data_IF_924106190748
#
_entry.id   IF_924106190748
#
_cell.length_a   1.000
_cell.length_b   1.000
_cell.length_c   1.000
_cell.angle_alpha   90.00
_cell.angle_beta   90.00
_cell.angle_gamma   90.00
#
_symmetry.space_group_name_H-M   'P 1'
#
loop_
_entity.id
_entity.type
_entity.pdbx_description
1 polymer ?
#
# COMPACT_ATOMS: atom_id res chain seq x y z
N UNK A 1 0.20 -20.30 3.06
CA UNK A 1 1.50 -19.09 3.05
C UNK A 1 0.73 -17.95 4.38
N UNK A 2 2.49 -17.53 5.16
CA UNK A 2 1.77 -16.32 5.79
C UNK A 2 2.03 -15.27 4.96
N UNK A 3 1.19 -14.42 5.12
CA UNK A 3 1.85 -12.65 4.49
C UNK A 3 0.58 -11.66 5.10
N UNK A 4 2.20 -11.02 5.54
CA UNK A 4 1.89 -9.55 6.20
C UNK A 4 1.62 -8.48 5.74
N UNK A 5 0.94 -7.77 5.78
CA UNK A 5 0.26 -6.74 5.12
C UNK A 5 0.84 -5.21 5.64
N UNK A 6 2.49 -5.03 5.47
CA UNK A 6 2.66 -3.85 5.97
C UNK A 6 2.74 -2.68 5.18
N UNK A 7 2.13 -1.64 5.97
CA UNK A 7 1.49 -0.39 5.76
C UNK A 7 0.74 0.77 6.50
N UNK A 8 0.45 1.84 6.09
CA UNK A 8 -0.04 2.71 6.71
C UNK A 8 -1.89 2.76 6.75
N UNK A 9 -2.91 3.70 6.30
CA UNK A 9 -4.45 3.78 7.04
C UNK A 9 -4.89 3.17 5.68
N UNK A 10 -4.17 3.17 4.64
CA UNK A 10 -5.01 2.09 3.02
C UNK A 10 -4.64 0.78 3.64
N UNK A 11 -3.94 0.28 4.00
CA UNK A 11 -3.33 -1.21 4.76
C UNK A 11 -4.69 -1.20 5.77
N UNK A 12 -4.27 -0.33 6.91
CA UNK A 12 -5.19 -0.13 8.43
C UNK A 12 -6.73 -0.69 7.62
N UNK A 13 -7.22 -0.10 6.52
CA UNK A 13 -8.96 0.02 6.40
C UNK A 13 -9.36 1.43 7.42
N UNK A 14 -8.83 2.12 7.58
CA UNK A 14 -9.41 3.30 8.04
C UNK A 14 -10.50 3.58 7.93
N UNK A 15 -11.45 3.77 8.98
CA UNK A 15 -12.96 3.89 9.14
C UNK A 15 -13.45 3.16 8.73
N UNK A 16 -13.17 2.15 7.92
CA UNK A 16 -13.89 0.28 7.98
C UNK A 16 -13.96 -0.05 8.84
N UNK A 17 -15.20 -0.80 8.95
CA UNK A 17 -15.77 -1.96 9.89
C UNK A 17 -14.33 -3.04 9.21
N UNK A 18 -14.18 -3.86 10.42
CA UNK A 18 -12.86 -4.65 10.22
C UNK A 18 -13.35 -5.92 8.85
N UNK A 19 -14.70 -6.34 8.61
CA UNK A 19 -14.55 -7.29 7.53
C UNK A 19 -14.85 -6.63 6.18
N UNK A 20 -14.81 -5.40 6.32
CA UNK A 20 -15.06 -4.72 4.72
C UNK A 20 -13.59 -3.85 4.78
N UNK A 21 -12.40 -4.73 5.60
CA UNK A 21 -11.19 -4.44 4.87
C UNK A 21 -10.65 -5.48 4.10
N UNK A 22 -9.81 -4.78 3.71
CA UNK A 22 -9.40 -5.58 2.16
C UNK A 22 -8.38 -6.91 2.77
N UNK A 23 -7.60 -6.91 3.65
CA UNK A 23 -6.99 -7.76 4.15
C UNK A 23 -7.73 -8.57 4.52
N UNK A 24 -8.69 -8.67 5.65
CA UNK A 24 -9.75 -9.27 6.47
C UNK A 24 -10.63 -9.88 4.94
N UNK A 25 -11.16 -9.35 3.67
CA UNK A 25 -11.40 -9.70 2.86
C UNK A 25 -10.77 -11.20 2.10
N UNK A 26 -9.54 -10.90 2.14
CA UNK A 26 -8.28 -12.22 1.48
C UNK A 26 -8.20 -12.83 2.16
N UNK A 27 -8.22 -12.66 4.02
CA UNK A 27 -8.64 -13.75 4.98
C UNK A 27 -9.38 -15.01 4.52
N UNK A 28 -11.01 -14.58 4.42
CA UNK A 28 -11.97 -15.10 3.93
C UNK A 28 -12.05 -15.78 2.94
N UNK A 29 -11.71 -15.16 1.68
CA UNK A 29 -11.40 -15.64 0.49
C UNK A 29 -10.68 -16.49 0.01
N UNK A 30 -9.21 -16.82 0.96
CA UNK A 30 -8.11 -17.72 0.43
C UNK A 30 -7.46 -18.52 1.06
N UNK A 31 -7.18 -19.55 1.26
CA UNK A 31 -6.15 -20.71 2.31
C UNK A 31 -5.52 -19.95 2.66
N UNK A 32 -5.42 -18.63 2.98
CA UNK A 32 -3.69 -18.07 2.96
C UNK A 32 -3.92 -17.67 4.76
N UNK A 33 -3.07 -16.87 5.44
CA UNK A 33 -3.25 -16.39 6.31
C UNK A 33 -2.34 -14.98 6.39
N UNK A 34 -3.54 -13.73 6.32
CA UNK A 34 -3.26 -12.60 5.89
C UNK A 34 -3.29 -11.70 6.86
N UNK A 35 -2.19 -11.06 7.29
CA UNK A 35 -2.08 -10.18 8.45
C UNK A 35 -2.25 -8.68 8.64
N UNK A 36 -3.09 -8.00 9.00
CA UNK A 36 -3.25 -6.93 8.61
C UNK A 36 -1.76 -5.99 9.53
N UNK A 37 -1.13 -5.35 9.07
CA UNK A 37 -0.09 -5.10 9.87
C UNK A 37 -0.08 -3.25 9.20
N UNK A 38 -1.13 -2.62 9.10
CA UNK A 38 -1.45 -0.92 8.86
C UNK A 38 -1.39 -0.07 10.01
N UNK A 39 -0.80 0.76 10.13
CA UNK A 39 -1.31 1.98 10.96
C UNK A 39 -1.10 3.32 10.49
N UNK A 40 -2.80 3.52 10.48
CA UNK A 40 -3.03 5.41 10.17
C UNK A 40 -2.03 6.03 10.71
N UNK A 41 -1.78 6.49 9.69
CA UNK A 41 -0.17 7.80 9.57
C UNK A 41 0.94 7.39 9.38
N UNK A 42 1.40 6.09 9.44
CA UNK A 42 2.52 5.45 9.47
C UNK A 42 3.56 6.30 8.43
N UNK A 43 4.54 6.20 8.80
CA UNK A 43 5.39 6.90 7.36
C UNK A 43 6.32 5.39 6.94
N UNK A 44 6.57 6.27 5.71
CA UNK A 44 7.91 4.98 4.99
C UNK A 44 9.35 4.39 6.20
N UNK A 45 9.51 5.30 6.83
CA UNK A 45 10.40 5.30 7.88
C UNK A 45 9.83 4.51 9.08
N UNK A 46 9.04 4.71 9.38
CA UNK A 46 8.05 3.91 10.64
C UNK A 46 7.93 2.58 10.19
N UNK A 47 7.18 2.39 8.74
CA UNK A 47 7.16 0.71 8.06
C UNK A 47 8.35 -0.09 8.35
N UNK A 48 9.22 1.08 7.73
CA UNK A 48 11.10 0.58 7.42
C UNK A 48 11.30 -0.09 9.04
N UNK A 49 10.94 0.41 10.60
CA UNK A 49 11.16 0.29 11.47
C UNK A 49 10.39 -0.92 12.03
N UNK A 50 9.23 -1.27 12.02
CA UNK A 50 7.97 -2.15 12.22
C UNK A 50 8.54 -3.34 11.22
N UNK A 51 8.99 -3.34 9.81
CA UNK A 51 9.26 -4.56 9.36
C UNK A 51 10.17 -4.95 10.15
N UNK A 52 11.71 -4.93 10.57
CA UNK A 52 12.34 -5.07 11.51
C UNK A 52 12.13 -5.84 12.66
N UNK A 53 11.35 -5.30 13.57
CA UNK A 53 10.91 -5.41 15.18
C UNK A 53 9.78 -6.31 15.18
N UNK A 54 8.40 -6.32 14.42
CA UNK A 54 7.30 -6.34 14.70
C UNK A 54 7.09 -8.09 13.59
N UNK A 55 7.78 -7.61 11.61
CA UNK A 55 6.78 -8.27 10.79
C UNK A 55 8.10 -9.07 10.47
N UNK A 56 9.36 -9.38 10.30
CA UNK A 56 10.36 -10.62 10.33
C UNK A 56 10.62 -11.40 11.30
N UNK A 57 10.43 -10.50 12.64
CA UNK A 57 10.59 -11.91 13.91
C UNK A 57 9.01 -12.70 13.47
N UNK A 58 8.54 -12.39 13.00
CA UNK A 58 7.22 -13.79 12.44
C UNK A 58 7.42 -14.50 11.44
N UNK A 59 8.63 -14.40 10.90
CA UNK A 59 8.97 -15.47 9.63
C UNK A 59 8.17 -15.91 9.02
N UNK A 60 7.53 -14.16 8.20
CA UNK A 60 6.25 -14.17 6.83
C UNK A 60 7.18 -15.25 5.62
N UNK A 61 6.20 -15.36 4.74
CA UNK A 61 6.45 -16.06 3.15
C UNK A 61 6.64 -14.68 2.45
N UNK A 62 5.82 -14.19 2.70
CA UNK A 62 5.57 -13.24 2.12
C UNK A 62 4.93 -11.60 2.83
N UNK A 63 5.61 -10.48 2.01
CA UNK A 63 5.44 -8.91 2.89
C UNK A 63 4.60 -8.55 1.89
N UNK A 64 3.52 -7.71 2.23
CA UNK A 64 3.14 -6.91 1.02
C UNK A 64 3.34 -5.57 1.68
N UNK A 65 4.28 -4.80 1.39
CA UNK A 65 4.48 -3.47 1.52
C UNK A 65 4.04 -2.03 0.49
N UNK A 66 3.29 -1.32 1.51
CA UNK A 66 2.31 -0.23 0.36
C UNK A 66 2.19 1.24 2.02
N UNK A 67 3.08 2.28 1.27
CA UNK A 67 3.19 3.32 1.98
C UNK A 67 3.96 4.27 1.21
N UNK A 68 4.14 5.63 1.76
CA UNK A 68 4.74 6.68 1.38
C UNK A 68 3.75 7.91 0.97
N UNK A 69 2.57 7.68 1.14
CA UNK A 69 1.31 8.71 1.22
C UNK A 69 1.81 10.12 2.32
N UNK A 70 1.95 9.42 3.42
CA UNK A 70 2.65 10.35 4.39
C UNK A 70 3.68 10.58 4.22
N UNK A 71 4.61 10.50 3.92
CA UNK A 71 6.07 11.24 4.14
C UNK A 71 5.52 12.26 2.64
N UNK A 72 4.95 11.79 1.78
CA UNK A 72 4.79 12.85 0.39
C UNK A 72 4.18 13.78 0.80
N UNK A 73 2.82 13.58 1.79
CA UNK A 73 1.77 14.70 2.34
C UNK A 73 2.74 15.35 3.51
N UNK A 74 3.72 15.25 4.77
CA UNK A 74 4.38 16.21 4.81
C UNK A 74 5.46 17.44 4.87
N UNK A 75 6.51 16.39 3.65
CA UNK A 75 7.91 17.08 3.14
C UNK A 75 7.72 17.21 1.41
N UNK A 76 6.15 17.13 0.96
CA UNK A 76 6.17 17.57 -0.54
C UNK A 76 6.78 16.54 -1.37
N UNK A 77 7.62 15.65 -0.78
CA UNK A 77 8.86 15.03 -1.80
C UNK A 77 8.94 13.31 -1.62
N UNK A 78 8.80 12.36 -2.67
CA UNK A 78 8.58 11.00 -2.72
C UNK A 78 9.67 10.59 -2.24
N UNK A 79 10.92 11.23 -1.92
CA UNK A 79 12.58 10.60 -1.77
C UNK A 79 12.94 9.76 -0.28
N UNK A 80 12.08 9.88 0.25
CA UNK A 80 11.93 9.22 2.29
C UNK A 80 11.37 8.27 1.54
N UNK A 81 10.28 8.01 1.09
CA UNK A 81 9.35 6.72 0.52
C UNK A 81 10.33 5.71 -0.10
N UNK A 82 11.08 6.11 -1.27
CA UNK A 82 11.82 5.68 -2.35
C UNK A 82 13.28 4.69 -1.31
N UNK A 83 13.64 5.54 -0.66
CA UNK A 83 14.83 5.02 0.16
C UNK A 83 14.19 4.26 1.27
N UNK A 84 13.21 4.31 1.88
CA UNK A 84 12.81 3.37 2.67
C UNK A 84 12.53 2.48 2.40
N UNK A 85 11.37 2.46 1.41
CA UNK A 85 11.07 1.09 0.22
C UNK A 85 12.20 0.58 0.05
N UNK A 86 13.35 0.92 -0.83
CA UNK A 86 14.38 0.28 -1.08
C UNK A 86 15.42 -0.63 0.17
N UNK A 87 15.13 -0.19 1.11
CA UNK A 87 16.06 -0.72 2.43
C UNK A 87 15.05 -1.40 2.74
N UNK A 88 13.69 -1.51 3.06
CA UNK A 88 12.91 -2.95 2.94
C UNK A 88 12.89 -4.05 2.30
N UNK A 89 12.75 -3.81 0.86
CA UNK A 89 13.00 -4.96 0.13
C UNK A 89 14.50 -5.44 0.24
N UNK A 90 15.35 -5.38 0.62
CA UNK A 90 16.92 -5.71 0.75
C UNK A 90 16.98 -6.18 2.51
N UNK A 91 16.07 -5.79 3.15
CA UNK A 91 15.93 -6.66 4.69
C UNK A 91 15.31 -7.53 4.18
N UNK A 92 13.76 -7.71 3.37
CA UNK A 92 13.04 -8.98 3.04
C UNK A 92 14.08 -9.59 2.38
N UNK A 93 14.97 -9.40 1.36
CA UNK A 93 15.87 -10.54 0.42
C UNK A 93 16.81 -11.25 1.79
N UNK A 94 17.30 -10.38 2.74
CA UNK A 94 18.50 -10.66 3.23
C UNK A 94 17.88 -11.58 4.49
N UNK A 95 16.49 -12.11 4.68
CA UNK A 95 15.72 -13.17 5.37
C UNK A 95 15.27 -13.77 4.68
N UNK A 96 15.20 -14.23 3.26
CA UNK A 96 14.02 -15.24 2.68
C UNK A 96 13.30 -14.97 2.27
N UNK A 97 12.40 -13.71 2.60
CA UNK A 97 10.77 -13.36 2.57
C UNK A 97 10.94 -12.46 1.30
N UNK A 98 9.36 -13.32 0.88
CA UNK A 98 9.83 -12.70 -0.28
C UNK A 98 8.12 -11.56 -0.58
N UNK A 99 8.97 -9.96 -0.81
CA UNK A 99 8.35 -9.00 -0.83
C UNK A 99 7.60 -8.73 -2.07
N UNK A 100 6.62 -7.77 -1.88
CA UNK A 100 5.71 -7.89 -3.22
C UNK A 100 5.24 -6.00 -2.47
N UNK A 101 5.56 -5.73 -3.50
CA UNK A 101 4.97 -3.71 -3.74
C UNK A 101 3.70 -3.68 -3.74
N UNK A 102 2.50 -2.58 -3.01
CA UNK A 102 1.65 -2.33 -3.33
C UNK A 102 1.87 -0.81 -4.05
N UNK A 103 1.49 -0.28 -5.18
CA UNK A 103 1.40 0.41 -5.63
C UNK A 103 0.30 1.29 -5.14
N UNK A 104 0.19 2.55 -4.54
CA UNK A 104 -1.41 2.87 -3.84
C UNK A 104 -1.60 3.81 -5.22
N UNK A 105 -2.89 4.71 -4.79
CA UNK A 105 -3.79 4.94 -6.11
C UNK A 105 -2.83 6.20 -5.73
N UNK A 106 -3.25 7.57 -6.69
CA UNK A 106 -2.69 8.97 -6.70
C UNK A 106 -3.40 9.76 -5.25
N UNK A 107 -2.64 11.25 -4.36
CA UNK A 107 -3.47 11.39 -3.64
C UNK A 107 -4.75 12.44 -4.47
N UNK A 108 -5.52 12.48 -4.05
CA UNK A 108 -6.71 13.13 -4.76
C UNK A 108 -6.76 14.47 -4.14
N UNK A 109 -7.48 13.87 -2.99
CA UNK A 109 -7.58 15.09 -1.72
C UNK A 109 -6.71 15.06 -0.95
N UNK A 110 -6.73 16.20 -0.43
CA UNK A 110 -5.90 15.85 1.17
C UNK A 110 -6.80 16.82 1.77
N UNK A 111 -7.37 16.30 3.28
CA UNK A 111 -8.67 17.12 4.37
C UNK A 111 -8.17 18.20 5.02
N UNK A 112 -9.26 19.15 4.85
CA UNK A 112 -8.40 20.82 5.31
C UNK A 112 -7.96 21.04 6.11
N UNK A 113 -7.82 20.51 7.25
CA UNK A 113 -6.78 20.03 8.75
C UNK A 113 -5.64 20.02 8.36
N UNK A 114 -5.50 19.37 7.65
CA UNK A 114 -3.89 19.44 6.85
C UNK A 114 -3.32 20.37 5.75
N UNK A 115 -4.23 20.63 4.74
CA UNK A 115 -3.46 21.67 3.96
C UNK A 115 -2.95 23.01 4.65
N UNK A 116 -3.49 23.13 5.81
CA UNK A 116 -2.29 24.32 6.54
C UNK A 116 -0.73 24.14 6.68
N UNK A 117 -0.54 22.66 6.65
CA UNK A 117 1.32 22.21 6.62
C UNK A 117 1.31 21.18 5.65
N UNK A 118 0.42 21.37 4.38
CA UNK A 118 0.76 20.29 3.34
C UNK A 118 0.83 21.54 2.06
N UNK A 119 1.63 21.57 1.28
CA UNK A 119 1.50 21.69 -0.01
C UNK A 119 0.60 20.68 -1.23
N UNK A 120 -0.52 21.25 -1.28
CA UNK A 120 -1.53 20.70 -2.05
C UNK A 120 -0.73 19.79 -3.12
N UNK A 121 -0.52 20.62 -3.89
CA UNK A 121 -0.20 20.73 -5.60
C UNK A 121 1.35 20.14 -5.60
N UNK A 122 2.06 20.50 -4.41
CA UNK A 122 3.33 19.78 -4.44
C UNK A 122 3.54 17.82 -4.21
N UNK A 123 1.86 17.68 -3.26
CA UNK A 123 1.71 16.44 -2.79
C UNK A 123 1.50 15.88 -3.67
N UNK A 124 0.32 16.25 -4.25
CA UNK A 124 -0.01 15.42 -5.73
C UNK A 124 0.59 15.11 -7.29
N UNK A 125 1.46 16.40 -7.01
CA UNK A 125 2.82 15.87 -7.94
C UNK A 125 3.68 14.75 -7.71
N UNK A 126 4.10 14.82 -6.65
CA UNK A 126 5.12 13.93 -6.08
C UNK A 126 4.48 12.64 -5.95
N UNK A 127 3.15 11.99 -5.51
CA UNK A 127 2.24 10.91 -5.20
C UNK A 127 2.64 10.40 -6.80
N UNK A 128 2.18 11.26 -7.96
CA UNK A 128 2.52 10.71 -9.03
C UNK A 128 3.28 10.94 -9.89
N UNK A 129 4.81 10.68 -9.35
CA UNK A 129 6.08 10.84 -9.77
C UNK A 129 6.56 9.32 -8.82
N UNK A 130 5.70 8.93 -7.55
CA UNK A 130 6.33 8.18 -7.01
C UNK A 130 5.77 6.71 -7.55
N UNK A 131 4.28 6.82 -8.07
CA UNK A 131 3.25 5.80 -8.65
C UNK A 131 4.60 5.58 -9.95
N UNK A 132 5.03 6.78 -10.65
CA UNK A 132 5.63 6.31 -11.59
C UNK A 132 7.25 5.08 -12.02
N UNK A 133 7.84 6.18 -10.28
CA UNK A 133 8.92 5.10 -10.34
C UNK A 133 8.64 3.95 -9.66
N UNK A 134 7.42 3.27 -8.70
CA UNK A 134 7.10 2.29 -8.49
C UNK A 134 7.06 1.15 -9.56
N UNK A 135 6.43 1.75 -10.65
CA UNK A 135 6.41 1.01 -12.00
C UNK A 135 7.68 0.49 -12.09
N UNK A 136 8.40 1.52 -12.64
CA UNK A 136 9.68 1.53 -12.91
C UNK A 136 10.42 0.41 -12.73
N UNK A 137 10.28 0.18 -11.32
CA UNK A 137 11.34 -0.27 -10.37
C UNK A 137 11.27 -1.90 -10.11
N UNK A 138 9.21 -1.73 -9.93
CA UNK A 138 8.98 -3.49 -10.23
C UNK A 138 9.27 -4.09 -11.32
N UNK A 139 9.20 -3.87 -12.51
CA UNK A 139 9.92 -3.82 -13.83
C UNK A 139 10.85 -4.21 -14.26
N UNK A 140 11.84 -2.90 -13.41
CA UNK A 140 13.17 -3.01 -13.92
C UNK A 140 13.94 -4.36 -13.08
N UNK A 141 13.38 -4.79 -11.72
CA UNK A 141 13.79 -5.92 -10.79
C UNK A 141 13.06 -7.07 -11.19
N UNK A 142 11.78 -7.15 -12.09
CA UNK A 142 11.03 -8.19 -11.98
C UNK A 142 10.50 -8.42 -10.86
N UNK A 143 9.95 -7.57 -10.16
CA UNK A 143 9.39 -7.92 -8.91
C UNK A 143 7.78 -7.77 -8.77
N UNK A 144 6.93 -8.43 -8.05
CA UNK A 144 5.81 -8.94 -7.97
C UNK A 144 5.24 -7.47 -7.59
N UNK A 145 4.38 -6.96 -8.13
CA UNK A 145 3.44 -5.80 -7.58
C UNK A 145 1.74 -6.47 -7.60
N UNK A 146 1.41 -4.74 -6.95
CA UNK A 146 -0.05 -5.33 -6.94
C UNK A 146 -0.20 -3.23 -6.96
N UNK A 147 -0.61 -3.38 -8.45
CA UNK A 147 -1.02 -2.07 -9.26
C UNK A 147 -2.49 -1.22 -8.73
N UNK A 148 -2.44 -1.14 -7.37
CA UNK A 148 -4.05 -0.42 -6.86
C UNK A 148 -4.59 0.74 -7.29
N UNK A 149 -4.04 1.75 -8.12
CA UNK A 149 -3.60 2.86 -8.54
C UNK A 149 -4.61 2.48 -10.12
N UNK A 150 -4.42 1.46 -10.98
CA UNK A 150 -4.03 0.51 -12.16
C UNK A 150 -5.94 0.12 -11.35
N UNK A 151 -5.74 -0.26 -11.01
CA UNK A 151 -7.49 -1.49 -10.34
C UNK A 151 -8.21 -0.43 -9.90
N UNK A 152 -8.16 1.12 -9.37
CA UNK A 152 -8.82 2.12 -9.05
C UNK A 152 -9.12 2.95 -10.15
N UNK A 153 -8.33 2.87 -11.17
CA UNK A 153 -8.18 4.09 -12.30
C UNK A 153 -9.50 2.84 -13.35
N UNK A 154 -9.29 1.61 -13.40
CA UNK A 154 -10.38 0.67 -14.59
C UNK A 154 -11.72 0.29 -13.81
N UNK A 155 -12.15 0.76 -12.62
CA UNK A 155 -13.28 0.60 -12.11
C UNK A 155 -14.45 1.40 -12.73
N UNK A 156 -15.53 1.00 -12.71
CA UNK A 156 -16.33 1.53 -13.41
C UNK A 156 -17.42 3.19 -12.98
N UNK A 157 -16.99 3.24 -11.75
CA UNK A 157 -17.36 4.13 -11.14
C UNK A 157 -15.92 4.61 -9.71
N UNK A 158 -15.15 4.75 -10.64
CA UNK A 158 -14.00 5.80 -9.14
C UNK A 158 -14.31 6.43 -8.52
N UNK A 159 -15.18 7.04 -8.39
CA UNK A 159 -15.74 8.21 -7.19
C UNK A 159 -16.34 7.34 -6.22
N UNK A 160 -17.03 6.21 -6.37
CA UNK A 160 -17.58 5.49 -4.98
C UNK A 160 -16.46 4.55 -4.58
N UNK A 161 -15.28 4.59 -5.03
CA UNK A 161 -13.97 3.71 -4.07
C UNK A 161 -13.83 4.68 -2.96
N UNK A 162 -14.10 5.39 -3.15
CA UNK A 162 -13.31 6.63 -1.66
C UNK A 162 -14.61 7.04 -0.98
N UNK A 163 -13.63 7.14 0.48
CA UNK A 163 -14.78 7.52 1.69
C UNK A 163 -15.11 8.74 0.90
N UNK A 164 -15.63 9.80 1.82
CA UNK A 164 -16.14 10.80 1.91
C UNK A 164 -15.09 12.25 2.07
N UNK A 165 -13.78 11.88 2.67
CA UNK A 165 -12.52 12.44 2.60
C UNK A 165 -11.64 12.45 1.33
N UNK A 166 -12.23 11.46 0.64
CA UNK A 166 -11.56 11.48 -0.78
C UNK A 166 -10.53 11.29 -1.06
N UNK A 167 -9.82 10.50 0.05
CA UNK A 167 -8.49 9.90 0.25
C UNK A 167 -8.24 8.06 0.26
N UNK A 168 -9.47 8.15 1.11
CA UNK A 168 -9.09 6.76 1.87
C UNK A 168 -10.48 5.46 0.85
N UNK A 169 -10.27 4.32 1.27
CA UNK A 169 -11.06 3.26 0.37
C UNK A 169 -12.47 3.30 0.83
N UNK A 170 -13.30 3.42 0.45
CA UNK A 170 -14.96 2.77 0.83
C UNK A 170 -14.46 1.43 1.14
N UNK A 171 -15.74 0.77 1.58
CA UNK A 171 -15.97 -0.55 1.56
C UNK A 171 -15.84 -1.68 0.00
N UNK A 172 -16.58 -0.45 -1.29
CA UNK A 172 -16.24 -0.55 -2.30
C UNK A 172 -14.53 -0.40 -2.76
N UNK A 173 -14.13 0.16 -2.64
CA UNK A 173 -12.16 0.29 -2.99
C UNK A 173 -11.28 -1.04 -2.51
N UNK A 174 -12.17 -1.02 -0.97
CA UNK A 174 -11.58 -2.39 -0.63
C UNK A 174 -11.78 -3.41 -1.12
N UNK A 175 -12.62 -3.67 -1.81
CA UNK A 175 -13.31 -4.77 -2.63
C UNK A 175 -12.50 -5.02 -3.48
N UNK A 176 -12.41 -3.38 -4.25
CA UNK A 176 -11.82 -3.64 -5.42
C UNK A 176 -9.66 -3.76 -5.44
N UNK A 177 -9.31 -3.52 -3.75
CA UNK A 177 -7.90 -3.43 -3.24
C UNK A 177 -7.98 -5.52 -3.41
N UNK A 178 -8.68 -6.03 -2.54
CA UNK A 178 -8.63 -7.51 -2.30
C UNK A 178 -8.82 -7.90 -3.86
N UNK A 179 -9.46 -7.46 -4.72
CA UNK A 179 -9.60 -8.18 -6.09
C UNK A 179 -8.05 -7.86 -6.99
N UNK A 180 -8.17 -6.80 -6.88
CA UNK A 180 -6.34 -6.20 -7.38
C UNK A 180 -5.28 -7.69 -6.86
N UNK A 181 -5.12 -8.17 -5.77
CA UNK A 181 -4.23 -8.82 -4.57
C UNK A 181 -4.65 -10.23 -5.57
N UNK A 182 -5.97 -10.69 -5.20
CA UNK A 182 -6.47 -12.11 -5.82
C UNK A 182 -6.07 -12.19 -7.58
N UNK A 183 -6.23 -11.28 -8.46
CA UNK A 183 -5.45 -10.78 -9.89
C UNK A 183 -4.13 -11.57 -9.94
N UNK A 184 -3.23 -10.48 -9.18
CA UNK A 184 -1.86 -10.68 -8.83
C UNK A 184 -1.34 -11.86 -8.60
N UNK A 185 -1.89 -12.71 -7.45
CA UNK A 185 -1.53 -14.02 -7.29
C UNK A 185 -1.83 -15.23 -8.21
N UNK A 186 -2.82 -15.35 -8.72
CA UNK A 186 -3.20 -15.75 -10.05
C UNK A 186 -2.59 -16.11 -11.28
N UNK A 187 -1.44 -14.44 -11.87
CA UNK A 187 -1.40 -13.98 -12.67
C UNK A 187 0.51 -15.12 -12.60
N UNK A 188 0.43 -15.51 -11.76
CA UNK A 188 2.09 -16.34 -11.71
C UNK A 188 2.19 -17.65 -11.48
N UNK A 189 0.73 -18.50 -11.78
CA UNK A 189 0.63 -19.82 -11.72
C UNK A 189 0.05 -20.34 -12.73
N UNK A 190 0.76 -19.58 -14.08
CA UNK A 190 0.63 -19.88 -15.15
C UNK A 190 2.15 -19.73 -15.55
#
# INVERSE_FOLDING_TARGET
MKIVCLGDSLTAGYRLPSEDCWVQILNRETPHTWINAGVSGDTSTGLLVRLQTEVLPQQPDMVLLMGGDNDIMLTGSEEQAKTSLMAMLHQCAARGVKPVVGIPFPIRNIPQRWQAVCDVENARSASLRYIRWLRALTDAISLRCVDFAAAFAAAPLPGELYQEDGMHPSAAGSRVMADAVLQSLAARNM
#
